data_IF_696608951314
#
_entry.id   IF_696608951314
#
_cell.length_a   1.000
_cell.length_b   1.000
_cell.length_c   1.000
_cell.angle_alpha   90.00
_cell.angle_beta   90.00
_cell.angle_gamma   90.00
#
_symmetry.space_group_name_H-M   'P 1'
#
loop_
_entity.id
_entity.type
_entity.pdbx_description
1 polymer ?
#
# COMPACT_ATOMS: atom_id res chain seq x y z
N UNK A 1 -9.11 13.51 -4.14
CA UNK A 1 -9.40 13.69 -5.24
C UNK A 1 -9.51 12.37 -5.42
N UNK A 2 -10.03 11.63 -7.10
CA UNK A 2 -9.77 10.16 -7.23
C UNK A 2 -8.63 9.34 -7.44
N UNK A 3 -8.74 7.93 -7.57
CA UNK A 3 -7.85 6.87 -8.01
C UNK A 3 -7.24 6.94 -8.99
N UNK A 4 -8.12 7.50 -10.49
CA UNK A 4 -7.45 7.51 -11.57
C UNK A 4 -6.62 9.03 -11.75
N UNK A 5 -6.95 9.92 -11.02
CA UNK A 5 -6.24 11.57 -10.92
C UNK A 5 -5.00 11.22 -10.23
N UNK A 6 -4.78 10.52 -8.90
CA UNK A 6 -3.79 10.27 -8.15
C UNK A 6 -2.82 9.39 -9.15
N UNK A 7 -3.53 8.26 -10.12
CA UNK A 7 -2.40 7.58 -10.53
C UNK A 7 -1.56 8.37 -11.74
N UNK A 8 -2.60 9.25 -12.34
CA UNK A 8 -1.84 10.30 -13.14
C UNK A 8 -1.24 10.94 -13.03
N UNK A 9 -1.39 11.63 -11.55
CA UNK A 9 -0.15 13.01 -11.12
C UNK A 9 1.21 12.22 -10.74
N UNK A 10 1.14 10.76 -10.00
CA UNK A 10 1.89 10.30 -9.28
C UNK A 10 2.99 10.10 -10.90
N UNK A 11 2.38 9.71 -11.93
CA UNK A 11 3.32 8.80 -12.95
C UNK A 11 3.50 10.07 -13.45
N UNK A 12 3.35 11.72 -13.83
CA UNK A 12 3.49 12.64 -14.17
C UNK A 12 4.79 13.45 -13.64
N UNK A 13 5.25 13.01 -12.43
CA UNK A 13 5.84 14.03 -11.14
C UNK A 13 7.13 13.47 -11.29
N UNK A 14 8.17 14.50 -11.99
CA UNK A 14 10.01 14.03 -11.91
C UNK A 14 10.26 13.69 -11.02
N UNK A 15 10.03 14.18 -9.61
CA UNK A 15 10.48 13.40 -8.50
C UNK A 15 8.97 12.80 -7.83
N UNK A 16 9.63 10.97 -7.28
CA UNK A 16 8.04 10.66 -7.25
C UNK A 16 8.62 10.52 -5.63
N UNK A 17 7.08 10.53 -5.13
CA UNK A 17 6.67 10.66 -3.37
C UNK A 17 7.61 9.61 -3.19
N UNK A 18 7.65 10.02 -1.49
CA UNK A 18 8.01 8.78 -0.81
C UNK A 18 8.18 9.00 0.61
N UNK A 19 7.82 8.02 1.45
CA UNK A 19 7.61 8.53 3.34
C UNK A 19 7.62 7.20 3.58
N UNK A 20 7.19 6.78 5.16
CA UNK A 20 6.93 5.91 6.08
C UNK A 20 5.44 5.42 5.81
N UNK A 21 5.22 4.10 6.12
CA UNK A 21 3.89 3.90 5.55
C UNK A 21 3.26 3.17 6.97
N UNK A 22 1.85 3.64 7.23
CA UNK A 22 1.15 3.12 8.47
C UNK A 22 -0.50 2.73 7.52
N UNK A 23 -1.15 1.48 8.27
CA UNK A 23 -2.34 0.97 7.81
C UNK A 23 -3.53 0.92 8.98
N UNK A 24 -4.51 1.50 8.88
CA UNK A 24 -5.50 1.31 9.98
C UNK A 24 -4.53 2.08 11.11
N UNK A 25 -3.71 3.43 11.39
CA UNK A 25 -3.26 3.52 12.62
C UNK A 25 -1.82 2.56 13.22
N UNK A 26 -1.91 1.73 12.12
CA UNK A 26 -0.57 0.61 12.76
C UNK A 26 0.74 0.78 11.75
N UNK A 27 1.55 1.60 12.58
CA UNK A 27 2.97 1.73 11.54
C UNK A 27 3.34 0.32 11.09
N UNK A 28 3.85 0.09 9.59
CA UNK A 28 4.71 -0.67 9.46
C UNK A 28 6.24 -0.84 9.81
N UNK A 29 6.98 -1.80 10.44
CA UNK A 29 8.02 -1.07 10.95
C UNK A 29 8.04 -0.43 12.30
N UNK A 30 9.30 0.10 12.31
CA UNK A 30 9.53 0.95 13.44
C UNK A 30 8.88 2.31 12.78
N UNK A 31 8.19 2.98 13.57
CA UNK A 31 7.37 4.35 12.82
C UNK A 31 9.01 5.19 12.51
N UNK A 32 9.27 5.41 11.48
CA UNK A 32 10.07 6.53 10.55
C UNK A 32 11.53 5.91 10.38
N UNK A 33 11.72 4.65 10.21
CA UNK A 33 12.41 3.63 10.62
C UNK A 33 12.74 2.71 8.94
N UNK A 34 11.59 3.24 8.07
CA UNK A 34 11.27 2.70 6.92
C UNK A 34 11.25 3.93 5.77
N UNK A 35 11.37 3.94 4.43
CA UNK A 35 11.19 5.10 3.49
C UNK A 35 10.66 4.08 2.38
N UNK A 36 9.97 4.19 1.78
CA UNK A 36 9.29 3.47 0.72
C UNK A 36 8.79 4.45 -0.47
N UNK A 37 10.34 4.98 -1.56
CA UNK A 37 9.31 5.57 -3.03
C UNK A 37 8.63 4.36 -3.72
N UNK A 38 7.61 5.58 -4.21
CA UNK A 38 6.78 5.16 -5.11
C UNK A 38 7.55 4.72 -6.59
N UNK A 39 7.55 4.35 -6.85
CA UNK A 39 8.25 3.98 -8.28
C UNK A 39 6.90 4.21 -9.74
N UNK A 40 6.14 3.19 -9.29
CA UNK A 40 4.79 3.19 -9.98
C UNK A 40 3.37 3.52 -9.34
N UNK A 41 2.67 4.21 -9.94
CA UNK A 41 1.27 4.25 -9.62
C UNK A 41 0.10 3.53 -10.95
N UNK A 42 -0.80 2.94 -10.64
CA UNK A 42 -1.59 2.60 -11.43
C UNK A 42 -3.28 2.55 -10.96
N UNK A 43 -3.97 2.45 -11.60
CA UNK A 43 -5.43 2.35 -11.88
C UNK A 43 -6.58 1.56 -12.49
N UNK A 44 -6.64 0.30 -12.30
CA UNK A 44 -7.49 -0.17 -12.47
C UNK A 44 -8.15 -1.54 -12.08
N UNK A 45 -9.39 -1.63 -12.95
CA UNK A 45 -10.84 -2.91 -11.82
C UNK A 45 -10.99 -2.49 -10.44
N UNK A 46 -10.70 -0.65 -10.36
CA UNK A 46 -11.06 -0.48 -9.21
C UNK A 46 -10.32 -0.67 -8.17
N UNK A 47 -9.34 -1.11 -8.44
CA UNK A 47 -7.46 -1.55 -7.51
C UNK A 47 -6.92 -0.43 -7.83
N UNK A 48 -6.39 0.20 -6.72
CA UNK A 48 -5.21 1.20 -6.55
C UNK A 48 -3.82 0.10 -6.28
N UNK A 49 -2.72 0.33 -7.13
CA UNK A 49 -1.59 -0.62 -7.19
C UNK A 49 -0.32 0.74 -7.09
N UNK A 50 0.31 0.23 -6.30
CA UNK A 50 1.66 0.95 -5.90
C UNK A 50 2.82 -0.16 -6.32
N UNK A 51 3.68 0.04 -6.69
CA UNK A 51 5.27 -0.39 -6.84
C UNK A 51 6.12 0.22 -5.88
N UNK A 52 6.87 -0.15 -5.00
CA UNK A 52 7.83 0.79 -4.45
C UNK A 52 9.52 0.38 -4.67
N UNK A 53 10.53 0.77 -4.24
CA UNK A 53 11.36 1.05 -4.93
C UNK A 53 12.52 -0.71 -4.09
N UNK A 54 11.86 -1.16 -3.35
CA UNK A 54 12.70 -2.47 -2.43
C UNK A 54 11.79 -3.34 -3.34
N UNK A 55 10.90 -3.07 -4.12
CA UNK A 55 9.94 -4.23 -4.74
C UNK A 55 8.28 -4.42 -4.09
N UNK A 56 8.18 -3.97 -2.83
CA UNK A 56 7.24 -4.05 -2.25
C UNK A 56 5.80 -3.73 -3.05
N UNK A 57 4.24 -4.23 -2.93
CA UNK A 57 3.91 -3.64 -3.65
C UNK A 57 2.48 -3.17 -2.32
N UNK A 58 1.79 -2.47 -2.84
CA UNK A 58 0.64 -2.03 -2.42
C UNK A 58 -0.28 -1.97 -3.39
N UNK A 59 -1.48 -3.03 -2.55
CA UNK A 59 -2.36 -2.57 -3.12
C UNK A 59 -3.93 -2.61 -2.99
N UNK A 60 -4.81 -1.39 -3.26
CA UNK A 60 -5.82 -0.93 -2.29
C UNK A 60 -7.26 -1.06 -3.34
N UNK A 61 -8.52 -1.85 -2.84
CA UNK A 61 -9.23 -2.01 -3.33
C UNK A 61 -10.69 -0.56 -2.89
N UNK A 62 -11.13 -0.19 -4.18
CA UNK A 62 -12.18 0.57 -4.16
C UNK A 62 -11.43 1.91 -3.13
N UNK A 63 -10.39 2.68 -3.13
CA UNK A 63 -9.99 3.81 -2.17
C UNK A 63 -10.58 5.17 -2.35
N UNK A 64 -11.31 5.62 -1.54
CA UNK A 64 -11.69 6.95 -1.45
C UNK A 64 -11.19 7.49 -0.42
N UNK A 65 -11.89 8.96 -0.85
CA UNK A 65 -11.41 10.14 0.25
C UNK A 65 -9.32 10.12 0.05
N UNK A 66 -9.15 10.16 -0.99
CA UNK A 66 -7.88 9.81 -0.97
C UNK A 66 -7.32 11.84 -0.90
N UNK A 67 -6.48 12.42 -0.21
CA UNK A 67 -5.68 13.57 0.06
C UNK A 67 -4.04 13.27 -0.79
N UNK A 68 -3.44 13.97 -1.45
CA UNK A 68 -2.06 14.21 -1.96
C UNK A 68 -1.76 15.15 -1.99
N UNK A 69 -1.00 15.24 -1.36
CA UNK A 69 0.39 16.81 -1.20
C UNK A 69 1.76 16.06 -1.29
N UNK A 70 2.60 17.10 -1.14
CA UNK A 70 4.23 17.48 -0.98
C UNK A 70 4.67 16.61 0.59
N UNK A 71 3.55 16.61 1.48
CA UNK A 71 4.42 15.85 3.06
C UNK A 71 3.44 14.43 2.91
N UNK A 72 2.44 13.94 2.23
CA UNK A 72 1.33 12.93 3.10
C UNK A 72 0.74 12.87 1.45
N UNK A 73 0.31 11.29 1.51
CA UNK A 73 -0.61 10.64 0.85
C UNK A 73 -1.50 9.88 1.79
N UNK A 74 -2.96 9.93 1.96
CA UNK A 74 -3.66 9.63 2.39
C UNK A 74 -4.72 8.78 1.85
N UNK A 75 -5.08 8.00 2.23
CA UNK A 75 -6.00 6.99 1.75
C UNK A 75 -7.43 7.22 2.89
N UNK A 76 -8.08 7.25 3.37
CA UNK A 76 -9.53 7.40 4.07
C UNK A 76 -9.84 6.02 4.05
N UNK A 77 -10.23 5.40 2.83
CA UNK A 77 -11.44 4.33 2.91
C UNK A 77 -10.98 3.39 1.97
N UNK A 78 -11.10 2.01 2.19
CA UNK A 78 -11.10 1.08 1.48
C UNK A 78 -11.61 -0.31 1.40
N UNK A 79 -12.14 -0.90 0.74
CA UNK A 79 -12.86 -2.16 1.00
C UNK A 79 -11.42 -2.94 1.58
N UNK A 80 -10.55 -2.82 0.92
CA UNK A 80 -8.95 -4.00 1.65
C UNK A 80 -8.19 -3.35 1.21
N UNK A 81 -6.79 -3.69 1.85
CA UNK A 81 -5.63 -3.28 1.68
C UNK A 81 -5.10 -4.20 2.09
N UNK A 82 -4.06 -4.72 0.79
CA UNK A 82 -3.20 -5.70 0.56
C UNK A 82 -1.52 -5.18 0.44
N UNK A 83 -0.26 -5.47 1.29
CA UNK A 83 1.08 -4.86 1.35
C UNK A 83 1.67 -6.16 1.23
N UNK A 84 2.00 -6.26 -0.17
CA UNK A 84 2.96 -7.54 -0.21
C UNK A 84 4.23 -7.06 -0.32
N UNK A 85 4.88 -7.71 0.35
CA UNK A 85 6.68 -7.59 0.69
C UNK A 85 7.35 -8.60 1.12
N UNK A 86 8.57 -9.05 1.52
CA UNK A 86 9.61 -9.71 1.31
C UNK A 86 10.22 -9.71 3.19
N UNK A 87 10.71 -10.45 3.63
CA UNK A 87 11.46 -10.33 4.79
C UNK A 87 13.08 -9.59 4.68
N UNK A 88 13.78 -8.66 5.14
CA UNK A 88 14.55 -7.83 4.83
C UNK A 88 15.45 -8.62 5.09
N UNK A 89 16.50 -8.62 3.68
CA UNK A 89 17.56 -9.52 3.84
C UNK A 89 17.53 -11.25 3.04
N UNK A 90 16.46 -11.21 2.70
CA UNK A 90 15.67 -12.52 1.92
C UNK A 90 15.41 -12.29 0.71
N UNK A 91 16.20 -13.47 0.01
CA UNK A 91 15.50 -13.04 -1.35
C UNK A 91 14.01 -13.57 -1.95
N UNK A 92 13.55 -12.11 -3.09
CA UNK A 92 12.32 -12.00 -3.09
C UNK A 92 11.93 -13.35 -4.53
N UNK A 93 11.61 -14.13 -3.31
CA UNK A 93 10.67 -15.81 -3.69
C UNK A 93 9.49 -16.11 -3.19
N UNK A 94 8.56 -17.19 -4.25
CA UNK A 94 7.09 -16.83 -3.66
C UNK A 94 7.05 -17.65 -2.28
N UNK A 95 8.18 -18.66 -1.87
CA UNK A 95 8.51 -18.73 -0.43
C UNK A 95 8.44 -18.15 0.77
N UNK A 96 9.41 -16.27 0.14
CA UNK A 96 9.55 -15.68 1.14
C UNK A 96 8.69 -14.52 0.91
N UNK A 97 7.37 -14.35 0.48
CA UNK A 97 6.59 -13.73 -0.02
C UNK A 97 5.92 -13.97 1.14
N UNK A 98 5.84 -12.26 1.47
CA UNK A 98 4.52 -12.27 2.57
C UNK A 98 3.19 -11.22 2.07
N UNK A 99 2.34 -11.25 2.61
CA UNK A 99 1.19 -10.37 2.52
C UNK A 99 0.54 -9.92 4.03
N UNK A 100 0.88 -9.01 4.12
CA UNK A 100 -0.21 -8.20 5.76
C UNK A 100 -1.05 -8.01 4.87
N UNK A 101 -2.74 -8.56 5.01
CA UNK A 101 -3.98 -8.32 4.30
C UNK A 101 -4.85 -7.60 5.31
N UNK A 102 -5.27 -6.27 5.22
CA UNK A 102 -6.55 -5.61 5.88
C UNK A 102 -7.42 -5.30 5.18
N UNK A 103 -8.45 -6.47 5.73
CA UNK A 103 -9.97 -6.88 5.07
C UNK A 103 -10.83 -7.26 6.10
N UNK A 104 -12.45 -7.13 5.71
CA UNK A 104 -13.05 -7.68 6.77
C UNK A 104 -13.49 -9.17 5.82
N UNK A 105 -12.40 -10.05 5.76
CA UNK A 105 -12.53 -11.11 5.11
C UNK A 105 -13.57 -11.39 3.70
N UNK A 106 -14.16 -10.40 3.05
CA UNK A 106 -14.93 -10.86 2.40
C UNK A 106 -14.53 -10.75 0.32
N UNK A 107 -13.00 -10.42 0.58
CA UNK A 107 -12.21 -10.49 -0.30
C UNK A 107 -11.93 -11.88 -1.15
N UNK A 108 -12.15 -12.47 -2.18
CA UNK A 108 -11.54 -13.71 -3.01
C UNK A 108 -10.82 -13.49 -3.24
N UNK A 109 -9.61 -13.49 -3.51
CA UNK A 109 -8.23 -13.34 -4.38
C UNK A 109 -7.66 -14.86 -4.01
N UNK A 110 -8.06 -15.40 -5.22
CA UNK A 110 -7.66 -16.98 -5.66
C UNK A 110 -6.47 -16.95 -6.32
N UNK A 111 -5.49 -16.00 -6.07
CA UNK A 111 -4.28 -16.12 -7.24
C UNK A 111 -3.20 -16.03 -7.10
N UNK A 112 -2.61 -16.29 -5.38
CA UNK A 112 -1.64 -16.14 -5.06
C UNK A 112 -1.59 -18.14 -4.79
N UNK A 113 -0.54 -19.00 -5.38
CA UNK A 113 0.08 -19.97 -5.56
C UNK A 113 1.21 -20.21 -4.32
N UNK A 114 1.66 -18.95 -3.69
CA UNK A 114 2.44 -19.04 -2.66
C UNK A 114 2.67 -18.30 -1.83
N UNK A 115 3.40 -17.80 -0.70
CA UNK A 115 3.53 -16.66 0.51
C UNK A 115 2.65 -17.31 1.63
N UNK A 116 2.96 -16.44 2.81
CA UNK A 116 2.40 -15.95 3.49
C UNK A 116 1.23 -14.72 3.93
N UNK A 117 -0.39 -15.41 3.98
CA UNK A 117 -1.03 -14.33 4.50
C UNK A 117 -1.07 -14.16 5.91
N UNK A 118 -1.01 -12.47 6.31
CA UNK A 118 -1.11 -12.01 7.55
C UNK A 118 -2.61 -11.04 7.67
N UNK A 119 -3.67 -11.97 8.21
CA UNK A 119 -4.55 -10.70 8.41
C UNK A 119 -4.61 -10.03 9.37
N UNK A 120 -4.79 -9.03 9.12
CA UNK A 120 -4.73 -7.64 10.20
C UNK A 120 -5.90 -7.00 10.30
N UNK A 121 -6.24 -6.56 11.92
CA UNK A 121 -6.93 -6.24 12.16
C UNK A 121 -7.58 -4.93 11.93
N UNK A 122 -8.10 -4.17 11.58
CA UNK A 122 -8.72 -3.07 11.10
C UNK A 122 -9.36 -1.84 12.39
N UNK A 123 -8.53 -0.83 12.65
CA UNK A 123 -9.07 -0.02 13.15
C UNK A 123 -9.57 1.37 12.10
N UNK A 124 -10.83 1.53 12.29
CA UNK A 124 -11.40 2.28 10.96
C UNK A 124 -11.83 4.16 11.79
N UNK A 125 -11.55 3.88 12.73
CA UNK A 125 -10.56 5.49 13.52
C UNK A 125 -9.78 6.12 12.91
N UNK A 126 -8.70 5.39 11.52
CA UNK A 126 -7.49 5.90 11.18
C UNK A 126 -7.48 5.03 9.87
N UNK A 127 -7.17 6.47 8.91
CA UNK A 127 -7.26 6.25 7.34
C UNK A 127 -6.76 4.58 6.93
N UNK A 128 -7.15 3.73 6.13
CA UNK A 128 -6.98 3.06 5.16
C UNK A 128 -5.46 2.46 5.10
N UNK A 129 -5.00 4.01 4.55
CA UNK A 129 -3.14 3.54 4.18
C UNK A 129 -3.10 5.06 4.58
N UNK A 130 -1.82 5.48 4.99
CA UNK A 130 -1.04 6.63 4.95
C UNK A 130 0.29 6.52 5.04
N UNK A 131 0.92 7.48 3.91
CA UNK A 131 2.42 7.54 3.46
C UNK A 131 2.33 9.10 3.79
N UNK A 132 3.71 8.70 4.28
CA UNK A 132 4.05 10.21 5.27
C UNK A 132 5.25 10.39 4.83
N UNK A 133 6.12 11.33 4.17
CA UNK A 133 7.33 11.66 4.27
C UNK A 133 7.57 12.49 5.04
N UNK A 134 8.58 12.85 5.53
CA UNK A 134 9.61 13.54 6.78
C UNK A 134 11.12 13.88 6.63
#
# INVERSE_FOLDING_TARGET
MNAVKLAKTITNLDVKPGGTLRFYGKWFARPYDNYHKILECSFDDGILHFKFDVGEQLKIWNPNKIVFNDKELIIKESLCVEFIRYPYGEPQTEENLIIDRYSDGQISNNSFKGGKVLDKLLDRNYPAVELLSY
#
